data_IF_188938831084
#
_entry.id   IF_188938831084
#
_cell.length_a   1.000
_cell.length_b   1.000
_cell.length_c   1.000
_cell.angle_alpha   90.00
_cell.angle_beta   90.00
_cell.angle_gamma   90.00
#
_symmetry.space_group_name_H-M   'P 1'
#
loop_
_entity.id
_entity.type
_entity.pdbx_description
1 polymer ?
#
# COMPACT_ATOMS: atom_id res chain seq x y z
N UNK A 1 -14.28 -14.00 -10.95
CA UNK A 1 -13.49 -12.97 -11.48
C UNK A 1 -12.26 -13.39 -11.00
N UNK A 2 -11.30 -13.10 -11.75
CA UNK A 2 -9.36 -13.42 -10.69
C UNK A 2 -9.83 -11.97 -9.57
N UNK A 3 -9.45 -12.06 -8.52
CA UNK A 3 -9.22 -11.01 -7.67
C UNK A 3 -7.69 -10.57 -7.92
N UNK A 4 -7.89 -9.23 -8.43
CA UNK A 4 -6.76 -8.34 -8.91
C UNK A 4 -5.73 -8.48 -7.56
N UNK A 5 -4.89 -8.67 -7.74
CA UNK A 5 -3.85 -8.87 -6.14
C UNK A 5 -3.78 -6.88 -6.00
N UNK A 6 -3.79 -6.63 -4.84
CA UNK A 6 -3.49 -5.44 -4.42
C UNK A 6 -2.05 -5.05 -4.75
N UNK A 7 -1.33 -5.81 -3.95
CA UNK A 7 0.49 -5.96 -3.99
C UNK A 7 0.51 -7.08 -3.57
N UNK A 8 2.37 -7.60 -3.77
CA UNK A 8 2.58 -8.64 -3.21
C UNK A 8 4.26 -8.01 -2.44
N UNK A 9 4.89 -8.92 -1.66
CA UNK A 9 6.16 -8.64 -1.12
C UNK A 9 7.37 -9.81 -1.86
N UNK A 10 7.61 -8.93 -2.00
CA UNK A 10 8.59 -9.47 -2.88
C UNK A 10 10.17 -9.80 -1.76
N UNK A 11 11.26 -11.24 -2.34
CA UNK A 11 11.98 -11.40 -0.90
C UNK A 11 13.49 -10.46 -0.96
N UNK A 12 13.24 -10.01 0.00
CA UNK A 12 15.12 -8.95 0.24
C UNK A 12 15.09 -9.37 1.96
N UNK A 13 16.10 -9.04 2.00
CA UNK A 13 17.14 -9.56 3.42
C UNK A 13 17.03 -8.63 4.41
N UNK A 14 16.63 -7.44 4.50
CA UNK A 14 16.52 -6.26 5.48
C UNK A 14 15.08 -5.16 5.35
N UNK A 15 15.17 -4.61 4.27
CA UNK A 15 14.58 -3.65 3.13
C UNK A 15 12.89 -4.29 3.33
N UNK A 16 11.78 -3.86 3.46
CA UNK A 16 10.76 -4.20 2.65
C UNK A 16 10.06 -3.90 0.78
N UNK A 17 10.50 -4.92 0.31
CA UNK A 17 10.34 -4.76 -1.71
C UNK A 17 9.00 -4.79 -1.82
N UNK A 18 8.01 -4.00 -1.78
CA UNK A 18 6.98 -4.31 -2.51
C UNK A 18 6.23 -3.78 -4.17
N UNK A 19 5.73 -4.85 -4.52
CA UNK A 19 5.25 -4.40 -5.99
C UNK A 19 3.31 -4.35 -6.04
N UNK A 20 3.22 -3.22 -6.18
CA UNK A 20 1.82 -2.55 -5.66
C UNK A 20 1.62 -2.20 -7.40
N UNK A 21 -0.06 -2.71 -7.14
CA UNK A 21 -0.96 -3.35 -8.71
C UNK A 21 -2.23 -1.86 -8.58
N UNK A 22 -2.33 -1.86 -9.62
CA UNK A 22 -3.97 -0.82 -9.78
C UNK A 22 -4.12 -0.96 -11.42
N UNK A 23 -5.08 -0.61 -11.58
CA UNK A 23 -5.68 -0.32 -12.79
C UNK A 23 -5.42 1.45 -13.44
N UNK A 24 -5.30 2.00 -12.34
CA UNK A 24 -4.76 3.66 -12.40
C UNK A 24 -3.26 3.81 -11.81
N UNK A 25 -2.74 5.05 -11.89
CA UNK A 25 -1.73 5.24 -11.33
C UNK A 25 -1.70 5.24 -9.97
N UNK A 26 -2.49 6.42 -9.32
CA UNK A 26 -3.20 6.43 -8.25
C UNK A 26 -4.04 5.29 -7.53
N UNK A 27 -4.23 3.91 -8.40
CA UNK A 27 -4.77 2.96 -7.77
C UNK A 27 -3.52 1.79 -7.03
N UNK A 28 -2.59 2.19 -8.00
CA UNK A 28 -1.14 1.63 -7.34
C UNK A 28 -0.78 2.37 -6.55
N UNK A 29 -1.16 3.63 -6.32
CA UNK A 29 -0.41 4.47 -5.08
C UNK A 29 -0.98 4.23 -4.17
N UNK A 30 -2.25 4.03 -3.78
CA UNK A 30 -3.34 3.99 -2.71
C UNK A 30 -2.48 2.74 -2.55
N UNK A 31 -2.38 1.43 -3.00
CA UNK A 31 -2.16 -0.20 -2.69
C UNK A 31 -0.70 -0.31 -2.46
N UNK A 32 0.43 0.70 -2.70
CA UNK A 32 1.88 0.78 -2.26
C UNK A 32 1.63 1.16 -0.71
N UNK A 33 0.84 2.39 -0.52
CA UNK A 33 0.68 3.14 0.92
C UNK A 33 -0.36 2.05 1.77
N UNK A 34 -0.96 1.55 1.26
CA UNK A 34 -1.74 0.10 1.70
C UNK A 34 -1.04 -1.41 2.51
N UNK A 35 0.15 -1.66 1.55
CA UNK A 35 1.46 -2.40 1.85
C UNK A 35 2.43 -1.60 3.25
N UNK A 36 2.89 -0.24 2.81
CA UNK A 36 3.46 -0.04 3.83
C UNK A 36 3.11 0.15 5.63
N UNK A 37 1.66 0.30 5.27
CA UNK A 37 1.69 -0.30 6.59
C UNK A 37 1.08 -1.04 7.01
N UNK A 38 0.71 -2.12 5.80
CA UNK A 38 0.57 -3.39 6.37
C UNK A 38 2.48 -4.23 6.64
N UNK A 39 3.79 -3.68 6.16
CA UNK A 39 4.84 -3.76 7.13
C UNK A 39 5.10 -4.17 8.88
N UNK A 40 3.69 -2.35 9.23
CA UNK A 40 4.07 -2.03 10.24
C UNK A 40 3.08 -2.49 11.41
N UNK A 41 2.33 -3.39 10.27
CA UNK A 41 1.11 -3.92 11.48
C UNK A 41 -0.02 -4.32 10.49
N UNK A 42 -0.76 -5.46 10.69
CA UNK A 42 -2.38 -5.39 10.01
C UNK A 42 -3.13 -4.82 10.57
N UNK A 43 -3.15 -4.58 9.29
CA UNK A 43 -4.04 -3.01 8.84
C UNK A 43 -5.49 -3.87 8.88
N UNK A 44 -5.99 -4.51 9.08
CA UNK A 44 -7.48 -5.33 9.09
C UNK A 44 -7.96 -5.05 10.69
N UNK A 45 -7.36 -4.92 11.22
CA UNK A 45 -7.09 -4.53 12.79
C UNK A 45 -7.10 -3.27 13.56
N UNK A 46 -7.14 -1.92 12.53
CA UNK A 46 -6.79 -0.84 13.07
C UNK A 46 -7.97 -0.09 12.76
N UNK A 47 -8.98 0.82 13.85
CA UNK A 47 -10.09 1.35 13.69
C UNK A 47 -9.78 2.61 12.99
N UNK A 48 -10.60 2.75 11.93
CA UNK A 48 -10.85 4.11 11.48
C UNK A 48 -11.24 5.58 11.97
N UNK A 49 -10.38 6.37 13.12
CA UNK A 49 -11.03 7.49 14.16
C UNK A 49 -11.14 8.28 13.49
N UNK A 50 -10.15 8.59 12.91
CA UNK A 50 -9.56 9.90 12.59
C UNK A 50 -9.23 9.71 10.67
N UNK A 51 -9.49 10.57 9.86
CA UNK A 51 -9.16 11.29 8.45
C UNK A 51 -7.83 12.55 8.46
N UNK A 52 -7.06 12.53 7.74
CA UNK A 52 -6.11 13.10 7.50
C UNK A 52 -5.88 13.38 5.92
N UNK A 53 -5.60 14.90 5.53
CA UNK A 53 -5.85 15.00 4.01
C UNK A 53 -3.89 15.34 3.96
N UNK A 54 -3.19 14.14 2.57
CA UNK A 54 -1.76 14.91 2.60
C UNK A 54 -1.57 15.20 1.33
N UNK A 55 -0.94 16.26 1.10
CA UNK A 55 -0.55 17.11 -0.58
C UNK A 55 0.64 16.66 -0.47
N UNK A 56 1.52 16.11 -1.58
CA UNK A 56 2.89 16.54 -2.04
C UNK A 56 2.80 16.62 -3.32
N UNK A 57 4.24 17.28 -3.32
CA UNK A 57 4.95 17.44 -5.48
C UNK A 57 6.47 16.55 -5.15
N UNK A 58 6.45 15.85 -6.34
CA UNK A 58 7.62 15.54 -6.64
C UNK A 58 7.95 15.73 -8.17
N UNK A 59 9.34 16.16 -8.25
CA UNK A 59 9.95 16.99 -9.39
C UNK A 59 10.24 15.20 -10.47
#
# INVERSE_FOLDING_TARGET
MPTRKRFEFLEHTADAYVAAYGRTLEEAFENAALATFEVMTDVEKVELKVEDDVEVEGH
#
